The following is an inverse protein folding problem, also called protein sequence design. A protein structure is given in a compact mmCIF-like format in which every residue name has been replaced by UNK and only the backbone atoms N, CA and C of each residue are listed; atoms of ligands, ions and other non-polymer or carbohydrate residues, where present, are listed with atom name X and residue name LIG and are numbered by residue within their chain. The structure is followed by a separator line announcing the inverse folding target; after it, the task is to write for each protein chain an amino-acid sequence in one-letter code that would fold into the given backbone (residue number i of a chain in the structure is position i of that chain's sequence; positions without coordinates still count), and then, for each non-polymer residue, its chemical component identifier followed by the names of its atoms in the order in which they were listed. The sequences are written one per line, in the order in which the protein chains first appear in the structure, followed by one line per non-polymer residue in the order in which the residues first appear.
data_IF_005498864035
#
_entry.id   IF_005498864035
#
_cell.length_a   1.000
_cell.length_b   1.000
_cell.length_c   1.000
_cell.angle_alpha   90.00
_cell.angle_beta   90.00
_cell.angle_gamma   90.00
#
_symmetry.space_group_name_H-M   'P 1'
#
loop_
_entity.id
_entity.type
_entity.pdbx_description
1 polymer ?
#
# COMPACT_ATOMS: atom_id res chain seq x y z
N UNK A 1 -11.27 47.47 -7.08
CA UNK A 1 -12.86 46.52 -6.51
C UNK A 1 -13.03 45.48 -7.29
N UNK A 2 -13.49 45.53 -8.01
CA UNK A 2 -14.28 44.27 -8.74
C UNK A 2 -12.74 42.94 -9.09
N UNK A 3 -11.79 43.11 -9.59
CA UNK A 3 -10.66 42.71 -9.50
C UNK A 3 -9.95 41.80 -8.04
N UNK A 4 -10.53 42.65 -6.62
CA UNK A 4 -10.43 42.04 -5.76
C UNK A 4 -11.59 41.25 -4.99
N UNK A 5 -12.53 41.57 -5.90
CA UNK A 5 -13.34 40.34 -5.09
C UNK A 5 -13.32 39.15 -6.43
N UNK A 6 -13.36 39.28 -7.52
CA UNK A 6 -12.86 37.99 -8.18
C UNK A 6 -12.06 37.40 -8.37
N UNK A 7 -10.60 37.86 -7.45
CA UNK A 7 -9.11 37.02 -6.77
C UNK A 7 -9.56 36.33 -5.79
N UNK A 8 -10.55 36.92 -4.93
CA UNK A 8 -11.39 36.12 -3.66
C UNK A 8 -12.18 35.00 -4.09
N UNK A 9 -13.04 35.10 -5.32
CA UNK A 9 -13.32 33.70 -6.20
C UNK A 9 -12.79 32.79 -6.57
N UNK A 10 -11.57 32.86 -6.64
CA UNK A 10 -10.39 31.86 -7.31
C UNK A 10 -9.92 32.19 -8.40
N UNK A 11 -10.59 33.51 -9.28
CA UNK A 11 -10.36 34.13 -10.68
C UNK A 11 -9.11 34.93 -10.49
N UNK A 12 -7.59 34.29 -11.16
CA UNK A 12 -6.66 35.34 -10.80
C UNK A 12 -5.88 35.33 -9.61
N UNK A 13 -6.11 34.25 -8.24
CA UNK A 13 -5.66 34.65 -6.84
C UNK A 13 -3.97 34.03 -7.28
N UNK A 14 -3.53 33.88 -6.20
CA UNK A 14 -2.49 33.03 -6.06
C UNK A 14 -2.21 31.38 -6.59
N UNK A 15 -1.31 30.83 -6.74
CA UNK A 15 -0.85 29.65 -6.96
C UNK A 15 0.37 29.01 -6.75
N UNK A 16 -0.09 27.26 -6.27
CA UNK A 16 1.21 27.14 -5.96
C UNK A 16 0.97 25.57 -6.60
N UNK A 17 2.43 25.19 -6.95
CA UNK A 17 2.86 23.85 -7.95
C UNK A 17 4.11 23.61 -7.12
N UNK A 18 4.21 22.49 -7.04
CA UNK A 18 5.22 21.37 -6.39
C UNK A 18 6.12 20.65 -7.43
N UNK A 19 7.01 21.22 -8.34
CA UNK A 19 7.83 20.83 -9.39
C UNK A 19 8.68 19.78 -9.05
N UNK A 20 8.43 18.56 -9.01
CA UNK A 20 9.54 17.37 -8.40
C UNK A 20 10.79 17.31 -9.73
N UNK A 21 11.59 16.53 -9.31
CA UNK A 21 12.83 16.48 -10.20
C UNK A 21 12.95 15.08 -10.84
N UNK A 22 11.60 14.54 -10.65
CA UNK A 22 11.52 12.46 -11.06
C UNK A 22 10.24 12.43 -10.36
N UNK A 23 9.57 11.66 -10.56
CA UNK A 23 8.53 10.80 -10.90
C UNK A 23 8.57 8.85 -10.54
N UNK A 24 9.54 8.72 -10.29
CA UNK A 24 10.34 6.86 -10.08
C UNK A 24 11.21 7.24 -9.37
N UNK A 25 10.77 6.67 -8.28
CA UNK A 25 11.66 6.03 -6.59
C UNK A 25 11.30 4.82 -6.13
N UNK A 26 12.62 4.23 -5.35
CA UNK A 26 12.11 3.36 -4.77
C UNK A 26 12.15 3.51 -3.44
N UNK A 27 11.44 2.68 -2.47
CA UNK A 27 11.01 3.33 -0.94
C UNK A 27 12.65 2.98 -0.36
N UNK A 28 12.71 4.30 0.80
CA UNK A 28 14.05 5.22 1.00
C UNK A 28 14.87 6.15 0.57
N UNK A 29 14.45 6.40 -0.78
CA UNK A 29 15.06 7.35 -1.75
C UNK A 29 14.40 8.80 -0.94
N UNK A 30 15.04 9.62 -1.71
CA UNK A 30 14.79 10.84 -1.36
C UNK A 30 14.29 11.38 -2.68
N UNK A 31 13.35 12.40 -2.47
CA UNK A 31 12.59 13.35 -3.69
C UNK A 31 13.02 14.95 -3.15
N UNK A 32 13.42 15.17 -4.47
CA UNK A 32 13.79 16.47 -4.62
C UNK A 32 12.55 17.37 -5.82
N UNK A 33 12.79 18.91 -5.23
CA UNK A 33 11.99 19.34 -6.09
C UNK A 33 11.69 20.97 -5.73
N UNK A 34 10.91 21.55 -5.94
CA UNK A 34 10.78 23.10 -5.75
C UNK A 34 9.20 23.66 -5.94
N UNK A 35 8.85 23.91 -4.49
CA UNK A 35 7.53 24.51 -4.13
C UNK A 35 7.63 25.99 -4.84
N UNK A 36 6.82 26.09 -6.19
CA UNK A 36 7.18 27.18 -6.79
C UNK A 36 5.36 28.04 -6.52
N UNK A 37 5.22 29.15 -6.10
CA UNK A 37 4.03 30.30 -5.54
C UNK A 37 4.44 31.47 -6.87
N UNK A 38 3.36 31.48 -7.84
CA UNK A 38 2.67 32.18 -8.70
C UNK A 38 1.41 33.36 -7.70
N UNK A 39 2.00 34.69 -8.16
CA UNK A 39 1.00 35.73 -7.36
C UNK A 39 -0.03 35.83 -8.59
N UNK A 40 -1.18 36.49 -7.84
CA UNK A 40 -2.27 36.41 -8.54
C UNK A 40 -2.18 38.11 -9.52
N UNK A 41 -3.22 38.71 -9.19
CA UNK A 41 -3.47 39.85 -9.87
C UNK A 41 -3.56 40.98 -8.89
N UNK A 42 -3.63 40.53 -7.84
CA UNK A 42 -3.79 41.32 -6.43
C UNK A 42 -2.78 41.13 -5.50
N UNK A 43 -2.25 41.71 -4.71
CA UNK A 43 -1.70 41.35 -3.39
C UNK A 43 -2.50 40.63 -2.58
N UNK A 44 -1.82 39.58 -2.05
CA UNK A 44 -2.50 38.39 -1.13
C UNK A 44 -1.32 37.99 0.08
N UNK A 45 -1.89 37.50 0.93
CA UNK A 45 -1.35 37.23 2.28
C UNK A 45 -1.20 35.81 2.08
N UNK A 46 -0.56 35.00 2.15
CA UNK A 46 -0.63 33.68 2.36
C UNK A 46 -0.30 33.05 3.73
N UNK A 47 -0.63 32.39 4.43
CA UNK A 47 -1.11 31.80 6.19
C UNK A 47 0.28 30.82 5.91
N UNK A 48 -0.06 30.01 5.60
CA UNK A 48 0.57 28.34 5.67
C UNK A 48 0.85 27.83 4.14
N UNK A 49 1.25 26.87 3.88
CA UNK A 49 1.61 26.11 2.73
C UNK A 49 2.06 24.86 3.70
N UNK A 50 1.07 23.83 3.23
CA UNK A 50 1.20 22.33 3.58
C UNK A 50 1.63 21.72 2.77
N UNK A 51 2.85 20.42 2.22
CA UNK A 51 2.70 19.46 1.56
C UNK A 51 2.40 18.53 2.22
N UNK A 52 1.59 17.33 2.31
CA UNK A 52 1.43 15.92 2.62
C UNK A 52 1.73 14.94 1.26
N UNK A 53 2.72 13.94 1.97
CA UNK A 53 2.60 12.63 1.23
C UNK A 53 1.35 11.95 1.41
N UNK A 54 0.57 11.36 0.40
CA UNK A 54 -0.49 10.41 0.40
C UNK A 54 0.01 9.45 0.04
N UNK A 55 -0.61 8.21 0.72
CA UNK A 55 -1.15 6.78 -0.50
C UNK A 55 -2.48 6.80 -0.64
N UNK A 56 -2.87 6.58 -1.70
CA UNK A 56 -4.33 5.98 -2.16
C UNK A 56 -4.05 4.40 -2.57
N UNK A 57 -5.52 3.86 -1.12
CA UNK A 57 -5.77 2.66 -1.75
C UNK A 57 -6.69 2.11 -2.41
N UNK A 58 -7.30 0.82 -3.60
CA UNK A 58 -7.98 0.73 -4.12
C UNK A 58 -8.32 -0.75 -3.85
N UNK A 59 -9.39 -0.77 -2.95
CA UNK A 59 -10.20 -2.60 -2.98
C UNK A 59 -11.52 -2.88 -3.86
N UNK A 60 -12.00 -3.04 -4.74
CA UNK A 60 -12.88 -3.50 -4.91
C UNK A 60 -13.77 -2.15 -5.33
N UNK A 61 -14.83 -1.62 -4.06
CA UNK A 61 -15.91 -0.46 -4.25
C UNK A 61 -15.01 0.74 -3.10
N UNK A 62 -14.02 0.03 -2.49
CA UNK A 62 -13.79 1.17 -1.43
C UNK A 62 -12.23 1.52 -1.64
N UNK A 63 -12.45 3.35 -1.49
CA UNK A 63 -11.19 4.31 -1.45
C UNK A 63 -10.37 5.10 -0.33
N UNK A 64 -9.55 4.67 -0.19
CA UNK A 64 -8.91 5.30 0.89
C UNK A 64 -7.70 6.27 0.63
N UNK A 65 -7.74 7.09 1.19
CA UNK A 65 -6.60 8.39 1.15
C UNK A 65 -6.01 8.10 2.66
N UNK A 66 -4.43 8.02 2.90
CA UNK A 66 -3.72 7.97 3.65
C UNK A 66 -2.74 8.73 4.04
N UNK A 67 -2.75 9.55 4.79
CA UNK A 67 -1.51 10.30 5.07
C UNK A 67 -0.23 9.63 5.86
N UNK A 68 0.83 9.64 4.60
CA UNK A 68 1.78 9.39 5.12
C UNK A 68 2.67 9.85 6.27
N UNK A 69 2.98 11.08 5.36
CA UNK A 69 3.83 12.62 6.10
C UNK A 69 3.55 13.52 5.97
N UNK A 70 3.38 14.91 6.64
CA UNK A 70 3.33 16.10 6.81
C UNK A 70 4.45 16.97 6.53
N UNK A 71 4.60 17.76 5.36
CA UNK A 71 6.05 19.06 5.49
C UNK A 71 5.32 20.12 5.60
N UNK A 72 5.44 20.86 6.83
CA UNK A 72 4.68 22.30 7.18
C UNK A 72 5.76 23.23 6.73
N UNK A 73 5.05 24.09 5.99
CA UNK A 73 6.25 25.13 5.69
C UNK A 73 4.90 27.03 6.50
N UNK A 74 5.85 26.91 7.65
CA UNK A 74 5.15 27.87 8.69
C UNK A 74 5.22 29.06 8.05
N UNK A 75 5.89 29.77 7.61
CA UNK A 75 6.59 31.17 7.27
C UNK A 75 5.02 31.61 6.28
N UNK A 76 4.01 32.58 7.05
CA UNK A 76 3.71 33.62 6.40
C UNK A 76 4.34 33.99 5.61
N UNK A 77 3.69 34.81 4.31
CA UNK A 77 4.34 35.60 3.97
C UNK A 77 3.10 36.51 2.37
N UNK A 78 3.55 38.25 2.70
CA UNK A 78 2.59 38.35 1.52
C UNK A 78 3.39 38.01 -0.11
N UNK A 79 2.91 38.01 -0.98
CA UNK A 79 2.55 37.72 -2.20
C UNK A 79 2.15 38.74 -3.06
N UNK A 80 3.47 39.59 -3.57
CA UNK A 80 2.65 40.67 -4.75
C UNK A 80 1.87 40.17 -5.91
N UNK A 81 0.98 41.23 -6.74
CA UNK A 81 0.71 40.80 -8.14
C UNK A 81 1.60 40.40 -9.07
N UNK A 82 1.66 39.30 -9.92
CA UNK A 82 2.90 38.52 -10.57
C UNK A 82 3.91 38.08 -10.08
N UNK A 83 4.18 38.19 -8.83
CA UNK A 83 5.54 37.67 -8.20
C UNK A 83 5.39 36.09 -8.40
N UNK A 84 7.23 35.61 -8.89
CA UNK A 84 7.19 34.34 -8.13
C UNK A 84 8.30 34.04 -7.20
N UNK A 85 7.83 33.43 -6.29
CA UNK A 85 8.61 33.02 -5.35
C UNK A 85 9.02 31.45 -5.45
N UNK A 86 10.08 30.72 -5.15
CA UNK A 86 10.52 29.02 -5.30
C UNK A 86 11.55 29.14 -3.77
N UNK A 87 11.13 27.94 -3.22
CA UNK A 87 11.35 27.17 -2.33
C UNK A 87 12.28 25.89 -2.73
N UNK A 88 13.10 25.56 -1.94
CA UNK A 88 13.47 24.32 -2.82
C UNK A 88 12.91 23.05 -1.79
N UNK A 89 12.37 21.84 -1.86
CA UNK A 89 11.65 21.25 -0.99
C UNK A 89 12.74 19.98 -1.76
N UNK A 90 12.26 18.87 -0.06
CA UNK A 90 13.47 17.48 -0.20
C UNK A 90 12.58 17.02 1.25
N UNK A 91 12.18 15.26 0.71
CA UNK A 91 11.74 14.75 1.75
C UNK A 91 12.56 13.22 1.62
N UNK A 92 12.53 12.38 2.14
CA UNK A 92 12.88 11.12 2.47
C UNK A 92 11.63 9.99 2.40
N UNK A 93 11.43 9.63 1.53
CA UNK A 93 10.28 8.17 1.44
C UNK A 93 10.37 7.18 2.68
N UNK A 94 9.59 6.49 3.41
CA UNK A 94 9.77 5.87 4.01
C UNK A 94 10.26 4.45 3.07
N UNK A 95 10.80 3.56 4.30
CA UNK A 95 11.41 2.60 3.81
C UNK A 95 10.66 1.08 3.17
N UNK A 96 9.15 1.28 3.85
CA UNK A 96 8.42 -0.03 4.04
C UNK A 96 7.33 0.57 3.05
N UNK A 97 7.40 1.35 2.08
CA UNK A 97 6.66 1.80 1.06
C UNK A 97 6.36 0.51 0.15
N UNK A 98 5.13 0.07 0.39
CA UNK A 98 4.74 -0.63 -0.91
C UNK A 98 4.67 -0.31 -2.24
N UNK A 99 5.00 -1.08 -3.34
CA UNK A 99 5.24 -1.22 -4.36
C UNK A 99 3.94 -0.27 -5.29
N UNK A 100 4.38 0.65 -6.23
CA UNK A 100 2.90 1.02 -6.70
C UNK A 100 2.36 0.39 -7.85
N UNK A 101 1.06 0.48 -7.71
CA UNK A 101 0.57 -0.77 -8.96
C UNK A 101 -1.23 0.42 -9.01
N UNK A 102 -2.40 -1.04 -9.79
CA UNK A 102 -3.83 0.03 -9.66
C UNK A 102 -4.21 -0.05 -8.33
N UNK A 103 -3.70 -0.96 -7.48
CA UNK A 103 -4.37 -0.68 -6.28
C UNK A 103 -3.42 0.38 -5.42
N UNK A 104 -2.51 0.81 -5.26
CA UNK A 104 -1.87 1.73 -4.71
C UNK A 104 -0.71 2.78 -5.10
N UNK A 105 -1.29 3.57 -5.36
CA UNK A 105 -0.79 5.01 -5.84
C UNK A 105 -0.22 5.83 -4.23
N UNK A 106 0.91 6.94 -4.82
CA UNK A 106 1.33 7.59 -4.15
C UNK A 106 1.13 8.95 -4.76
N UNK A 107 0.95 10.52 -4.12
CA UNK A 107 1.21 11.76 -4.47
C UNK A 107 1.37 13.02 -3.24
N UNK A 108 1.72 13.46 -3.69
CA UNK A 108 1.97 14.93 -3.08
C UNK A 108 0.91 15.69 -3.39
N UNK A 109 0.47 15.80 -1.91
CA UNK A 109 -0.66 16.79 -1.97
C UNK A 109 -0.25 18.05 -1.47
N UNK A 110 -0.35 19.22 -2.65
CA UNK A 110 0.07 20.50 -1.79
C UNK A 110 -1.17 21.67 -1.18
N UNK A 111 -1.25 22.21 -0.39
CA UNK A 111 -2.55 23.03 0.01
C UNK A 111 -1.63 24.59 0.32
N UNK A 112 -1.97 25.66 -0.44
CA UNK A 112 -1.92 26.81 -0.21
C UNK A 112 -2.54 27.88 0.77
N UNK A 113 -2.81 28.15 1.75
CA UNK A 113 -4.00 28.80 2.27
C UNK A 113 -3.55 30.79 2.50
N UNK A 114 -4.52 30.89 1.40
CA UNK A 114 -4.34 32.34 1.30
C UNK A 114 -5.40 32.98 2.23
N UNK A 115 -4.85 34.28 3.00
CA UNK A 115 -5.96 34.81 3.75
C UNK A 115 -7.11 35.28 2.94
N UNK A 116 -8.29 35.34 3.57
CA UNK A 116 -9.28 36.02 2.95
C UNK A 116 -9.50 36.04 1.79
N UNK A 117 -9.23 34.74 1.17
CA UNK A 117 -9.19 34.39 -0.51
C UNK A 117 -9.78 32.82 -0.36
N UNK A 118 -9.84 31.95 -1.52
CA UNK A 118 -9.75 31.03 -2.09
C UNK A 118 -8.32 30.41 -2.32
N UNK A 119 -8.26 29.20 -1.17
CA UNK A 119 -6.79 28.67 -0.91
C UNK A 119 -7.16 27.52 -2.22
N UNK A 120 -5.64 27.16 -2.83
CA UNK A 120 -5.15 26.41 -3.74
C UNK A 120 -4.81 25.39 -3.41
N UNK A 121 -4.70 23.87 -4.10
CA UNK A 121 -4.35 23.12 -4.12
C UNK A 121 -3.51 22.58 -5.63
N UNK A 122 -2.87 21.45 -5.16
CA UNK A 122 -1.28 20.96 -6.47
C UNK A 122 -1.69 19.59 -6.07
N UNK A 123 -1.13 18.41 -7.10
CA UNK A 123 -1.27 16.91 -6.68
C UNK A 123 -0.23 16.25 -7.73
N UNK A 124 0.94 15.97 -7.14
CA UNK A 124 2.21 15.41 -7.41
C UNK A 124 2.10 13.81 -7.60
N UNK A 125 1.91 12.78 -8.95
CA UNK A 125 1.90 11.75 -8.60
C UNK A 125 3.60 11.20 -9.03
N UNK A 126 3.68 10.07 -7.71
CA UNK A 126 4.99 9.29 -7.59
C UNK A 126 5.09 8.03 -7.80
N UNK A 127 5.78 7.16 -8.50
CA UNK A 127 5.83 5.82 -8.77
C UNK A 127 6.79 5.25 -7.81
N UNK A 128 6.57 4.22 -7.05
CA UNK A 128 7.34 3.34 -6.24
C UNK A 128 7.49 2.29 -6.83
N UNK A 129 8.87 1.93 -7.49
CA UNK A 129 9.40 0.79 -8.14
C UNK A 129 9.65 -0.57 -7.02
N UNK A 130 9.60 -1.68 -7.20
CA UNK A 130 9.81 -2.97 -6.86
C UNK A 130 11.50 -2.71 -6.43
N UNK A 131 12.07 -2.89 -4.76
CA UNK A 131 13.43 -3.08 -4.68
C UNK A 131 14.04 -4.28 -5.40
N UNK A 132 15.16 -4.28 -5.42
CA UNK A 132 15.98 -5.13 -6.67
C UNK A 132 15.84 -6.58 -5.74
N UNK A 133 16.19 -6.86 -4.78
CA UNK A 133 15.27 -8.35 -4.37
C UNK A 133 13.86 -8.74 -4.85
N UNK A 134 12.79 -7.69 -4.99
CA UNK A 134 11.73 -8.12 -5.41
C UNK A 134 11.45 -8.13 -6.81
N UNK A 135 12.42 -7.38 -7.74
CA UNK A 135 12.08 -7.11 -8.69
C UNK A 135 12.93 -8.05 -9.29
N UNK A 136 14.03 -9.32 -9.05
CA UNK A 136 14.69 -10.18 -8.66
C UNK A 136 13.12 -11.50 -9.65
N UNK A 137 12.83 -11.34 -8.51
CA UNK A 137 11.65 -12.70 -7.98
C UNK A 137 10.57 -12.29 -9.49
N UNK A 138 10.33 -10.92 -9.72
CA UNK A 138 9.14 -10.63 -10.24
C UNK A 138 9.72 -11.08 -12.05
N UNK A 139 11.45 -10.84 -12.21
CA UNK A 139 11.41 -11.08 -13.70
C UNK A 139 11.65 -12.80 -13.92
N UNK A 140 12.20 -13.43 -12.75
CA UNK A 140 12.41 -14.58 -12.56
C UNK A 140 10.84 -15.72 -12.78
N UNK A 141 9.81 -14.93 -12.34
CA UNK A 141 8.58 -15.55 -12.27
C UNK A 141 7.75 -14.78 -14.16
N UNK A 142 8.67 -13.90 -14.13
CA UNK A 142 7.82 -13.27 -15.70
C UNK A 142 8.92 -14.45 -16.67
N UNK A 143 9.96 -15.43 -16.71
CA UNK A 143 10.99 -15.71 -17.35
C UNK A 143 10.12 -17.43 -17.12
N UNK A 144 9.34 -17.45 -16.59
CA UNK A 144 9.11 -19.16 -16.30
C UNK A 144 7.21 -18.72 -16.90
N UNK A 145 6.67 -17.76 -17.40
CA UNK A 145 5.74 -17.09 -18.02
C UNK A 145 4.30 -16.92 -17.04
N UNK A 146 4.93 -16.55 -16.02
CA UNK A 146 3.97 -15.96 -14.62
C UNK A 146 4.03 -14.50 -14.99
N UNK A 147 2.65 -13.96 -15.18
CA UNK A 147 2.68 -12.46 -15.57
C UNK A 147 1.64 -12.01 -14.27
N UNK A 148 1.66 -10.80 -13.99
CA UNK A 148 0.78 -10.36 -13.50
C UNK A 148 -0.73 -9.95 -13.82
N UNK A 149 -1.67 -10.06 -12.78
CA UNK A 149 -2.75 -9.64 -12.83
C UNK A 149 -2.91 -8.19 -13.05
N UNK A 150 -4.05 -7.38 -13.51
CA UNK A 150 -4.20 -6.16 -13.96
C UNK A 150 -4.86 -5.43 -12.05
N UNK A 151 -5.15 -6.57 -11.54
CA UNK A 151 -5.78 -6.03 -10.02
C UNK A 151 -4.70 -6.84 -9.53
N UNK A 152 -3.37 -7.24 -9.44
CA UNK A 152 -2.32 -7.63 -8.42
C UNK A 152 -1.80 -6.27 -7.81
N UNK A 153 -0.71 -7.04 -6.86
CA UNK A 153 -0.36 -5.44 -6.04
C UNK A 153 -1.70 -4.89 -5.15
N UNK A 154 -2.48 -5.75 -4.20
CA UNK A 154 -3.34 -5.31 -3.10
C UNK A 154 -2.13 -5.46 -1.86
N UNK A 155 -2.60 -4.08 -1.33
CA UNK A 155 -2.01 -3.86 -0.18
C UNK A 155 -3.03 -4.10 1.06
N UNK A 156 -3.07 -4.71 2.02
CA UNK A 156 -4.27 -4.64 3.28
C UNK A 156 -4.06 -4.08 4.69
N UNK A 157 -2.62 -2.82 4.71
CA UNK A 157 -2.14 -2.85 5.81
C UNK A 157 -1.21 -3.50 6.23
N UNK A 158 -0.55 -3.97 6.09
CA UNK A 158 0.41 -5.34 6.54
C UNK A 158 1.40 -5.83 5.30
N UNK A 159 1.01 -6.36 4.63
CA UNK A 159 1.70 -6.82 2.97
C UNK A 159 0.85 -6.95 2.15
N UNK A 160 2.09 -6.88 0.57
CA UNK A 160 1.64 -6.04 -0.05
C UNK A 160 1.34 -7.77 -1.36
N UNK A 161 0.45 -8.37 -1.44
CA UNK A 161 -0.39 -9.40 -2.41
C UNK A 161 0.17 -9.34 -3.88
N UNK A 162 1.23 -9.95 -4.49
CA UNK A 162 1.17 -10.12 -6.34
C UNK A 162 0.63 -11.20 -6.46
N UNK A 163 -0.20 -10.95 -7.45
CA UNK A 163 -1.07 -12.14 -7.65
C UNK A 163 -1.05 -12.27 -9.70
N UNK A 164 -0.52 -13.47 -10.15
CA UNK A 164 0.49 -13.69 -11.01
C UNK A 164 -0.74 -14.91 -11.56
N UNK A 165 -0.66 -14.68 -13.33
CA UNK A 165 -1.34 -15.68 -13.93
C UNK A 165 -0.72 -16.58 -14.59
N UNK A 166 -0.36 -17.89 -15.34
CA UNK A 166 0.24 -18.45 -16.17
C UNK A 166 -0.06 -18.64 -17.50
N UNK A 167 1.03 -18.07 -18.39
CA UNK A 167 0.94 -17.74 -19.92
C UNK A 167 1.71 -19.01 -20.72
N UNK A 168 2.57 -19.70 -19.99
CA UNK A 168 3.40 -21.32 -20.13
C UNK A 168 3.49 -21.99 -19.49
N UNK A 169 4.11 -21.76 -18.62
CA UNK A 169 4.55 -22.87 -17.46
C UNK A 169 2.85 -22.70 -16.28
N UNK A 170 2.70 -24.19 -15.77
CA UNK A 170 1.74 -24.25 -15.40
C UNK A 170 0.32 -23.76 -16.32
N UNK A 171 0.50 -23.06 -17.08
CA UNK A 171 -0.52 -22.98 -18.07
C UNK A 171 -1.67 -24.25 -18.00
N UNK A 172 -2.83 -24.13 -17.57
CA UNK A 172 -4.16 -24.66 -17.63
C UNK A 172 -4.25 -26.14 -16.77
N UNK A 173 -3.49 -25.89 -15.67
CA UNK A 173 -3.42 -26.25 -14.48
C UNK A 173 -3.25 -25.35 -13.27
N UNK A 174 -3.12 -24.56 -13.11
CA UNK A 174 -2.75 -23.47 -12.33
C UNK A 174 -3.69 -22.12 -12.78
N UNK A 175 -4.77 -21.75 -11.92
CA UNK A 175 -5.11 -20.45 -12.02
C UNK A 175 -4.84 -19.57 -11.89
N UNK A 176 -4.11 -19.00 -10.66
CA UNK A 176 -3.17 -18.25 -10.70
C UNK A 176 -1.83 -18.59 -9.01
N UNK A 177 -0.88 -17.85 -9.48
CA UNK A 177 0.03 -17.66 -8.64
C UNK A 177 0.21 -16.42 -7.54
N UNK A 178 0.07 -16.75 -6.54
CA UNK A 178 -0.13 -15.51 -5.31
C UNK A 178 1.25 -15.55 -4.23
N UNK A 179 1.56 -13.86 -4.55
CA UNK A 179 3.07 -14.44 -3.35
C UNK A 179 2.96 -12.95 -2.51
N UNK A 180 3.69 -12.98 -0.99
CA UNK A 180 3.72 -12.05 -0.37
C UNK A 180 5.14 -12.26 -0.21
N UNK A 181 6.33 -11.10 -0.13
CA UNK A 181 7.63 -11.13 0.25
C UNK A 181 7.86 -10.11 1.07
N UNK A 182 8.92 -11.04 1.61
CA UNK A 182 9.78 -10.60 3.26
C UNK A 182 11.43 -9.97 2.67
N UNK A 183 11.52 -9.03 2.91
CA UNK A 183 13.20 -8.77 2.21
C UNK A 183 13.82 -8.50 3.78
N UNK A 184 15.07 -9.35 4.03
CA UNK A 184 15.73 -9.05 5.18
C UNK A 184 17.45 -8.75 4.20
N UNK A 185 18.07 -8.41 4.90
CA UNK A 185 19.40 -7.90 4.37
C UNK A 185 20.46 -9.19 3.32
N UNK A 186 20.07 -10.20 4.09
CA UNK A 186 20.67 -11.85 3.57
C UNK A 186 19.84 -12.85 2.87
N UNK A 187 18.63 -12.62 3.13
CA UNK A 187 17.23 -13.36 2.22
C UNK A 187 16.55 -12.96 2.25
N UNK A 188 15.76 -13.34 1.29
CA UNK A 188 14.41 -13.18 0.87
C UNK A 188 13.49 -14.36 1.52
N UNK A 189 12.06 -13.78 1.98
CA UNK A 189 11.32 -14.63 2.62
C UNK A 189 9.76 -14.12 1.22
N UNK A 190 9.26 -15.75 1.10
CA UNK A 190 8.17 -15.58 -0.09
C UNK A 190 7.21 -16.61 0.72
N UNK A 191 6.35 -16.42 0.92
CA UNK A 191 4.60 -17.34 1.22
C UNK A 191 4.16 -17.13 -0.20
N UNK A 192 4.24 -17.89 -0.82
CA UNK A 192 3.96 -18.70 -2.13
C UNK A 192 2.20 -19.09 -2.15
N UNK A 193 1.51 -18.83 -2.80
CA UNK A 193 -0.11 -19.62 -2.90
C UNK A 193 -0.18 -19.96 -4.43
N UNK A 194 -1.30 -21.23 -4.26
CA UNK A 194 -1.02 -21.74 -5.60
C UNK A 194 -2.40 -22.55 -5.79
N UNK A 195 -3.26 -21.56 -6.79
CA UNK A 195 -4.46 -22.55 -6.99
C UNK A 195 -4.72 -23.40 -8.01
N UNK A 196 -4.54 -24.45 -7.87
CA UNK A 196 -5.07 -25.53 -8.53
C UNK A 196 -6.09 -25.65 -9.26
N UNK A 197 -6.51 -25.95 -10.69
CA UNK A 197 -8.11 -26.30 -11.05
C UNK A 197 -8.05 -27.70 -10.73
N UNK A 198 -9.20 -27.75 -10.24
CA UNK A 198 -9.88 -29.43 -10.19
C UNK A 198 -11.08 -29.67 -10.55
N UNK A 199 -11.47 -30.44 -10.88
CA UNK A 199 -12.73 -31.20 -11.45
C UNK A 199 -14.33 -30.55 -10.44
N UNK A 200 -13.63 -30.06 -9.46
CA UNK A 200 -14.64 -29.69 -8.37
C UNK A 200 -15.00 -27.88 -7.85
N UNK A 201 -13.69 -27.22 -8.60
CA UNK A 201 -13.06 -26.01 -8.34
C UNK A 201 -11.59 -25.89 -8.18
N UNK A 202 -11.27 -24.75 -7.58
CA UNK A 202 -9.66 -24.72 -7.27
C UNK A 202 -9.59 -25.32 -5.84
N UNK A 203 -7.94 -26.03 -6.17
CA UNK A 203 -6.94 -26.25 -4.47
C UNK A 203 -6.13 -25.26 -4.28
N UNK A 204 -6.36 -24.32 -3.25
CA UNK A 204 -5.47 -23.92 -3.26
C UNK A 204 -4.18 -23.93 -2.33
N UNK A 205 -2.87 -24.05 -2.43
CA UNK A 205 -1.75 -24.17 -1.72
C UNK A 205 -1.21 -23.66 -1.25
N UNK A 206 -0.65 -23.38 -0.28
CA UNK A 206 0.63 -22.40 0.48
C UNK A 206 1.80 -22.88 1.15
N UNK A 207 3.00 -22.22 0.45
CA UNK A 207 4.46 -22.71 0.83
C UNK A 207 5.12 -21.51 1.24
N UNK A 208 5.81 -21.52 2.33
CA UNK A 208 6.76 -20.77 2.53
C UNK A 208 8.10 -20.89 2.11
N UNK A 209 9.31 -20.02 2.16
CA UNK A 209 10.15 -20.42 1.48
C UNK A 209 11.16 -19.36 2.02
N UNK A 210 12.31 -19.75 2.19
CA UNK A 210 13.56 -18.85 2.07
C UNK A 210 14.65 -18.80 1.06
N UNK A 211 15.12 -17.92 0.63
CA UNK A 211 15.92 -17.86 -0.31
C UNK A 211 17.14 -17.04 0.04
N UNK A 212 18.04 -17.41 0.48
CA UNK A 212 19.37 -16.83 0.45
C UNK A 212 20.03 -15.78 -0.38
N UNK A 213 21.03 -14.85 -0.26
CA UNK A 213 21.31 -13.75 -1.19
C UNK A 213 22.06 -14.32 -2.79
N UNK A 214 22.91 -15.34 -2.53
CA UNK A 214 23.75 -15.56 -3.60
C UNK A 214 22.46 -16.34 -4.24
N UNK A 215 21.45 -17.27 -3.69
CA UNK A 215 20.56 -17.87 -4.54
C UNK A 215 19.87 -16.71 -5.34
N UNK A 216 19.07 -15.92 -4.88
CA UNK A 216 18.29 -14.93 -5.21
C UNK A 216 18.52 -13.83 -6.14
N UNK A 217 20.49 -13.53 -6.31
CA UNK A 217 21.11 -12.65 -7.03
C UNK A 217 21.02 -13.11 -8.13
N UNK A 218 21.32 -14.66 -8.44
CA UNK A 218 21.96 -15.26 -9.58
C UNK A 218 20.22 -15.46 -10.13
N UNK A 219 19.98 -15.14 -11.20
CA UNK A 219 19.07 -15.42 -12.37
C UNK A 219 18.14 -16.66 -12.65
N UNK A 220 19.54 -17.71 -13.12
CA UNK A 220 18.95 -18.63 -13.46
C UNK A 220 18.41 -19.58 -11.90
N UNK A 221 19.35 -19.59 -11.18
CA UNK A 221 19.49 -19.96 -9.55
C UNK A 221 18.24 -20.06 -9.30
N UNK A 222 17.85 -19.10 -9.60
CA UNK A 222 16.57 -17.90 -8.80
C UNK A 222 15.18 -18.73 -9.61
N UNK A 223 15.33 -18.60 -11.05
CA UNK A 223 14.06 -19.56 -11.73
C UNK A 223 14.11 -20.64 -11.71
N UNK A 224 15.20 -21.79 -11.66
CA UNK A 224 15.40 -23.00 -11.32
C UNK A 224 14.84 -23.34 -10.19
N UNK A 225 14.80 -22.71 -8.98
CA UNK A 225 14.56 -23.27 -8.15
C UNK A 225 12.44 -22.63 -7.30
N UNK A 226 12.48 -21.50 -8.37
CA UNK A 226 10.71 -21.10 -7.89
C UNK A 226 10.01 -22.11 -9.06
N UNK A 227 10.82 -22.78 -10.11
CA UNK A 227 10.24 -23.36 -10.84
C UNK A 227 9.87 -24.75 -10.24
N UNK A 228 10.79 -25.32 -9.34
CA UNK A 228 10.95 -26.58 -8.95
C UNK A 228 10.03 -27.02 -8.03
N UNK A 229 9.94 -25.38 -6.99
CA UNK A 229 9.45 -25.58 -5.90
C UNK A 229 7.80 -25.34 -6.21
N UNK A 230 7.17 -24.37 -7.36
CA UNK A 230 5.70 -24.51 -7.73
C UNK A 230 5.74 -25.61 -9.02
N UNK A 231 6.37 -26.99 -9.00
CA UNK A 231 6.49 -27.99 -10.02
C UNK A 231 5.53 -29.20 -8.71
N UNK A 232 6.78 -28.94 -7.30
CA UNK A 232 6.52 -29.92 -6.17
C UNK A 232 5.13 -29.22 -5.35
N UNK A 233 4.68 -28.21 -5.11
CA UNK A 233 3.41 -27.60 -4.68
C UNK A 233 2.06 -28.47 -6.07
N UNK A 234 2.63 -27.96 -6.93
CA UNK A 234 1.31 -28.47 -7.83
C UNK A 234 1.12 -30.35 -7.76
N UNK A 235 2.65 -30.75 -8.49
CA UNK A 235 2.28 -32.30 -8.34
C UNK A 235 2.15 -33.31 -7.30
N UNK A 236 3.05 -32.65 -5.78
CA UNK A 236 2.56 -33.28 -4.55
C UNK A 236 1.60 -32.49 -3.53
N UNK A 237 0.34 -32.01 -3.58
CA UNK A 237 -0.09 -30.96 -3.31
C UNK A 237 -0.21 -31.38 -1.27
N UNK A 238 -0.42 -33.04 -0.92
CA UNK A 238 -0.16 -33.46 0.43
C UNK A 238 0.71 -32.79 0.89
N UNK A 239 1.92 -32.37 0.76
CA UNK A 239 3.26 -32.22 1.31
C UNK A 239 3.48 -30.57 2.11
N UNK A 240 2.07 -29.72 1.55
CA UNK A 240 2.28 -28.40 1.79
C UNK A 240 0.57 -27.93 2.56
N UNK A 241 0.63 -29.28 3.15
CA UNK A 241 -0.45 -29.08 4.13
C UNK A 241 -0.54 -28.07 5.01
N UNK A 242 -1.11 -26.99 5.32
CA UNK A 242 -1.34 -26.20 6.37
C UNK A 242 -2.80 -26.69 6.94
N UNK A 243 -2.88 -26.68 7.95
CA UNK A 243 -4.65 -27.52 8.02
C UNK A 243 -5.39 -26.21 7.82
N UNK A 244 -6.53 -25.74 7.03
CA UNK A 244 -7.23 -24.53 6.98
C UNK A 244 -8.52 -25.74 7.39
N UNK A 245 -9.06 -24.88 8.62
CA UNK A 245 -10.26 -25.45 9.52
C UNK A 245 -12.02 -24.81 8.60
N UNK A 246 -12.22 -25.81 8.46
CA UNK A 246 -13.33 -26.46 6.94
C UNK A 246 -14.06 -24.36 6.58
N UNK A 247 -14.55 -24.25 5.60
CA UNK A 247 -15.53 -23.16 5.09
C UNK A 247 -15.43 -22.95 4.03
N UNK A 248 -16.62 -23.45 2.77
CA UNK A 248 -16.70 -22.54 1.44
C UNK A 248 -16.75 -21.28 1.76
N UNK A 249 -15.97 -20.32 1.39
CA UNK A 249 -16.34 -18.63 1.63
C UNK A 249 -15.07 -18.19 0.47
N UNK A 250 -15.49 -17.06 -0.32
CA UNK A 250 -15.34 -16.69 -1.36
C UNK A 250 -13.48 -16.02 -1.08
N UNK A 251 -12.66 -16.20 -1.78
CA UNK A 251 -10.69 -15.42 -2.30
C UNK A 251 -10.83 -14.63 -0.60
N UNK A 252 -10.17 -15.63 0.26
CA UNK A 252 -9.46 -14.76 1.48
C UNK A 252 -8.11 -15.12 1.48
N UNK A 253 -7.56 -13.82 0.67
CA UNK A 253 -5.80 -13.53 0.22
C UNK A 253 -5.21 -14.24 1.44
N UNK A 254 -3.85 -13.78 1.25
CA UNK A 254 -2.85 -14.37 2.08
C UNK A 254 -2.70 -13.32 3.40
N UNK A 255 -4.06 -12.70 3.92
CA UNK A 255 -4.29 -11.81 5.08
C UNK A 255 -3.99 -12.13 6.20
N UNK A 256 -3.83 -13.42 6.68
CA UNK A 256 -4.22 -13.92 8.39
C UNK A 256 -2.34 -14.13 8.68
N UNK A 257 -1.45 -14.03 8.26
CA UNK A 257 -0.15 -14.25 8.52
C UNK A 257 0.49 -13.41 9.06
N UNK A 258 0.17 -12.55 10.23
CA UNK A 258 0.64 -11.72 11.25
C UNK A 258 1.81 -12.01 12.14
N UNK A 259 2.42 -12.90 11.84
CA UNK A 259 3.10 -13.66 12.87
C UNK A 259 4.91 -13.63 12.37
N UNK A 260 5.04 -14.37 10.83
CA UNK A 260 6.26 -14.87 10.53
C UNK A 260 6.75 -14.62 8.91
N UNK A 261 5.93 -14.74 8.19
CA UNK A 261 6.13 -13.34 6.95
C UNK A 261 5.94 -12.30 6.58
N UNK A 262 6.30 -11.77 8.01
CA UNK A 262 6.23 -10.35 7.83
C UNK A 262 7.27 -8.94 7.33
N UNK A 263 7.85 -8.92 6.47
CA UNK A 263 9.05 -8.61 6.00
C UNK A 263 8.86 -7.28 5.22
N UNK A 264 7.42 -6.91 5.20
CA UNK A 264 7.02 -5.22 5.37
C UNK A 264 6.60 -4.58 6.60
N UNK A 265 6.31 -5.51 7.53
CA UNK A 265 5.49 -5.44 8.79
C UNK A 265 6.79 -4.41 10.09
N UNK A 266 8.18 -3.92 9.90
CA UNK A 266 8.80 -3.13 10.45
C UNK A 266 8.95 -1.58 10.48
N UNK A 267 7.78 -0.82 9.97
CA UNK A 267 7.94 0.33 9.61
C UNK A 267 6.08 0.65 10.02
N UNK A 268 6.00 1.33 11.05
CA UNK A 268 5.27 3.13 10.88
C UNK A 268 4.92 3.61 9.71
N UNK A 269 4.15 2.69 8.78
CA UNK A 269 3.04 3.20 8.40
C UNK A 269 1.53 3.47 8.79
N UNK A 270 1.51 3.82 9.98
CA UNK A 270 0.58 4.24 11.26
C UNK A 270 -0.62 2.73 11.40
N UNK A 271 -0.01 1.90 12.36
CA UNK A 271 -1.02 0.81 12.88
C UNK A 271 -2.21 1.34 13.62
N UNK A 272 -2.67 2.85 13.35
CA UNK A 272 -3.58 3.04 13.93
C UNK A 272 -4.85 3.86 13.37
N UNK A 273 -4.23 3.80 12.04
CA UNK A 273 -5.33 4.36 11.11
C UNK A 273 -5.68 3.51 10.07
N UNK A 274 -5.07 2.46 9.50
CA UNK A 274 -5.66 1.64 8.63
C UNK A 274 -5.92 0.52 9.11
N UNK A 275 -5.99 0.38 10.42
CA UNK A 275 -7.16 -0.31 11.51
C UNK A 275 -8.43 -0.33 11.07
N UNK A 276 -8.80 0.99 10.72
CA UNK A 276 -10.42 0.82 10.05
C UNK A 276 -10.21 0.46 8.65
N UNK A 277 -9.54 0.31 7.79
CA UNK A 277 -9.25 -0.93 6.64
C UNK A 277 -9.09 -1.94 6.75
N UNK A 278 -8.64 -2.66 7.82
CA UNK A 278 -7.99 -3.58 7.96
C UNK A 278 -9.31 -4.23 8.80
N UNK A 279 -9.95 -4.02 9.38
CA UNK A 279 -11.52 -4.49 10.30
C UNK A 279 -11.68 -4.22 9.03
N UNK A 280 -12.46 -3.90 8.24
CA UNK A 280 -13.28 -3.71 7.15
C UNK A 280 -13.04 -3.92 6.04
N UNK A 281 -11.89 -4.96 6.12
CA UNK A 281 -11.20 -6.02 5.15
C UNK A 281 -11.39 -7.81 5.88
N UNK A 282 -11.63 -7.48 7.06
CA UNK A 282 -11.94 -9.07 8.02
C UNK A 282 -13.40 -9.09 8.17
N UNK A 283 -14.23 -8.20 7.76
CA UNK A 283 -15.41 -8.73 8.02
C UNK A 283 -16.13 -8.88 9.23
N UNK A 284 -14.66 -8.40 10.28
CA UNK A 284 -15.05 -8.25 11.14
C UNK A 284 -15.59 -6.81 12.11
N UNK A 285 -16.68 -6.24 11.66
CA UNK A 285 -18.16 -6.15 12.33
C UNK A 285 -18.21 -6.44 13.37
N UNK A 286 -17.71 -5.87 15.01
CA UNK A 286 -17.99 -6.33 16.35
C UNK A 286 -19.01 -7.79 16.38
N UNK A 287 -18.07 -8.15 16.98
CA UNK A 287 -18.29 -9.31 18.48
C UNK A 287 -17.44 -9.29 19.51
N UNK A 288 -17.22 -8.26 20.27
CA UNK A 288 -16.97 -8.57 21.29
C UNK A 288 -17.49 -7.90 22.32
N UNK A 289 -17.74 -6.20 21.89
CA UNK A 289 -18.25 -5.55 22.94
C UNK A 289 -20.03 -5.95 23.38
N UNK A 290 -20.48 -7.01 22.88
CA UNK A 290 -21.85 -7.11 23.63
C UNK A 290 -22.22 -8.55 24.30
N UNK A 291 -20.88 -9.15 24.91
CA UNK A 291 -21.40 -10.04 26.15
C UNK A 291 -20.60 -10.09 27.48
N UNK A 292 -19.79 -9.08 27.86
CA UNK A 292 -19.89 -8.89 29.02
C UNK A 292 -20.51 -7.89 30.38
N UNK A 293 -21.85 -6.91 29.67
CA UNK A 293 -21.99 -6.88 30.58
C UNK A 293 -24.07 -6.68 30.83
N UNK A 294 -24.13 -8.22 30.65
CA UNK A 294 -25.65 -8.62 31.39
C UNK A 294 -25.97 -9.87 32.03
N UNK A 295 -24.49 -9.69 32.67
CA UNK A 295 -24.30 -10.89 34.02
C UNK A 295 -23.91 -10.51 34.85
N UNK A 296 -23.90 -9.24 35.42
CA UNK A 296 -23.29 -8.21 36.26
C UNK A 296 -24.56 -8.01 37.18
N UNK A 297 -25.89 -8.35 37.40
CA UNK A 297 -27.25 -7.85 38.25
C UNK A 297 -27.92 -9.09 38.13
N UNK A 298 -27.47 -9.76 39.25
CA UNK A 298 -28.21 -11.11 39.90
C UNK A 298 -27.53 -11.25 41.10
N UNK A 299 -27.79 -10.38 42.01
CA UNK A 299 -27.56 -10.72 43.30
C UNK A 299 -28.37 -11.70 43.86
N UNK A 300 -27.63 -12.12 45.27
CA UNK A 300 -28.08 -12.81 46.63
C UNK A 300 -29.41 -13.83 46.58
N UNK A 301 -28.51 -15.07 47.48
CA UNK A 301 -29.29 -15.95 48.18
C UNK A 301 -30.30 -15.57 48.26
N UNK A 302 -30.89 -17.17 48.48
CA UNK A 302 -31.56 -17.63 50.22
C UNK A 302 -31.55 -19.27 49.65
N UNK A 303 -30.72 -20.15 50.93
CA UNK A 303 -30.48 -21.07 51.32
C UNK A 303 -32.25 -21.65 51.76
N UNK A 304 -32.41 -23.23 51.74
CA UNK A 304 -34.12 -24.08 52.38
C UNK A 304 -34.18 -24.76 50.74
N UNK A 305 -34.59 -26.21 51.11
CA UNK A 305 -34.61 -26.41 52.50
C UNK A 305 -34.29 -28.24 52.63
N UNK A 306 -34.43 -28.91 53.97
CA UNK A 306 -34.65 -30.71 54.09
C UNK A 306 -34.00 -31.36 53.58
#
# INVERSE_FOLDING_TARGET
MFKKMMAKLGKGGATVDLVLEGQDYLPGENVHGQLVIQGGTIEQEINKIDIELMMYLHSGKRELNHLLERFPFHQAFTILPGEKKSFPFSSHLPDDLPVSGNKVAYFFNTHLDIAQAVDHSDHDYIKVHPPHPLQKVLDAFAELGLREKYDSRSFNGYTQEFTLFPTSFLKGHVEEVEFVVGIEDQRIHLLLEVDIFTWTGEREIRYEIYIEKDEWENHETLSTTLRSILTNMTENPSSYRIPTKHGYHKHSGLSKWGGTVGGFATGALGAIALSEWIDDMDGTGDISDSLGDALSDIGDLPFGDD
#
